data_IF_376528906090
#
_entry.id   IF_376528906090
#
_cell.length_a   1.000
_cell.length_b   1.000
_cell.length_c   1.000
_cell.angle_alpha   90.00
_cell.angle_beta   90.00
_cell.angle_gamma   90.00
#
_symmetry.space_group_name_H-M   'P 1'
#
loop_
_entity.id
_entity.type
_entity.pdbx_description
1 polymer ?
#
# COMPACT_ATOMS: atom_id res chain seq x y z
N UNK A 1 -54.49 36.31 59.72
CA UNK A 1 -53.47 35.68 59.48
C UNK A 1 -53.17 34.76 58.41
N UNK A 2 -53.21 35.45 57.65
CA UNK A 2 -52.15 34.11 56.23
C UNK A 2 -50.75 33.97 56.04
N UNK A 3 -50.48 32.83 56.69
CA UNK A 3 -48.99 32.55 56.11
C UNK A 3 -49.11 32.03 55.35
N UNK A 4 -48.58 32.88 53.97
CA UNK A 4 -48.29 32.09 52.48
C UNK A 4 -46.80 31.34 52.33
N UNK A 5 -46.57 30.38 52.29
CA UNK A 5 -45.54 29.40 51.72
C UNK A 5 -45.18 29.48 50.56
N UNK A 6 -43.94 30.10 50.01
CA UNK A 6 -43.28 30.37 48.52
C UNK A 6 -42.29 29.25 48.81
N UNK A 7 -42.85 28.16 47.82
CA UNK A 7 -41.69 27.04 47.47
C UNK A 7 -41.30 27.89 45.87
N UNK A 8 -39.66 28.14 46.74
CA UNK A 8 -38.86 28.48 45.57
C UNK A 8 -38.30 26.98 44.93
N UNK A 9 -38.73 26.68 43.45
CA UNK A 9 -37.97 25.76 42.73
C UNK A 9 -36.92 25.99 42.12
N UNK A 10 -35.66 25.29 42.50
CA UNK A 10 -34.45 24.97 41.78
C UNK A 10 -34.63 24.62 41.05
N UNK A 11 -34.14 24.88 39.71
CA UNK A 11 -33.90 24.42 38.39
C UNK A 11 -32.04 24.10 38.21
N UNK A 12 -32.33 22.81 38.72
CA UNK A 12 -31.11 22.37 38.58
C UNK A 12 -30.80 22.08 36.76
N UNK A 13 -29.85 22.92 35.93
CA UNK A 13 -29.24 22.77 34.68
C UNK A 13 -27.95 21.70 34.81
N UNK A 14 -28.40 20.44 34.15
CA UNK A 14 -27.64 19.73 34.17
C UNK A 14 -26.81 19.96 32.72
N UNK A 15 -25.72 20.85 33.30
CA UNK A 15 -24.34 20.93 31.98
C UNK A 15 -23.97 19.85 31.67
N UNK A 16 -24.71 18.86 30.46
CA UNK A 16 -23.52 18.10 29.54
C UNK A 16 -22.65 18.79 29.32
N UNK A 17 -21.51 18.69 30.32
CA UNK A 17 -19.75 18.62 29.80
C UNK A 17 -20.14 17.52 28.61
N UNK A 18 -19.96 18.08 27.34
CA UNK A 18 -19.28 17.67 26.07
C UNK A 18 -17.85 17.61 25.87
N UNK A 19 -17.35 16.67 26.39
CA UNK A 19 -15.82 15.75 26.69
C UNK A 19 -15.56 16.43 25.11
N UNK A 20 -14.92 17.24 24.65
CA UNK A 20 -13.89 17.28 23.43
C UNK A 20 -13.24 16.43 23.86
N UNK A 21 -12.76 15.36 23.14
CA UNK A 21 -11.30 14.55 23.58
C UNK A 21 -10.55 14.99 22.06
N UNK A 22 -9.27 15.80 23.06
CA UNK A 22 -8.53 16.06 21.92
C UNK A 22 -8.07 14.61 20.50
N UNK A 23 -7.86 14.94 19.66
CA UNK A 23 -7.84 13.70 18.54
C UNK A 23 -6.38 13.14 18.88
N UNK A 24 -5.91 12.04 19.08
CA UNK A 24 -5.01 11.32 19.11
C UNK A 24 -4.08 11.71 17.98
N UNK A 25 -2.91 11.98 18.38
CA UNK A 25 -1.60 12.43 17.12
C UNK A 25 -0.80 11.45 16.72
N UNK A 26 -1.01 10.65 15.65
CA UNK A 26 -0.56 9.76 14.42
C UNK A 26 0.32 10.03 13.64
N UNK A 27 1.69 9.28 13.36
CA UNK A 27 2.73 9.60 12.35
C UNK A 27 2.80 8.89 11.77
N UNK A 28 2.37 8.79 9.92
CA UNK A 28 2.20 7.48 8.87
C UNK A 28 3.89 7.99 8.47
N UNK A 29 4.55 6.87 8.29
CA UNK A 29 5.68 7.11 7.10
C UNK A 29 5.24 6.48 6.19
N UNK A 30 5.46 7.19 4.95
CA UNK A 30 5.43 5.98 3.47
C UNK A 30 6.97 5.32 2.82
N UNK A 31 7.01 4.87 2.32
CA UNK A 31 7.99 4.20 1.96
C UNK A 31 8.50 5.01 0.52
N UNK A 32 8.13 5.47 0.13
CA UNK A 32 8.28 6.14 -0.91
C UNK A 32 7.95 8.05 -1.13
N UNK A 33 8.17 8.52 -1.95
CA UNK A 33 7.87 10.11 -2.58
C UNK A 33 6.03 10.11 -2.01
N UNK A 34 5.39 10.75 -2.01
CA UNK A 34 4.30 11.07 -2.69
C UNK A 34 3.66 10.59 -4.11
N UNK A 35 2.88 10.07 -4.21
CA UNK A 35 2.16 9.63 -5.37
C UNK A 35 1.00 8.72 -5.33
N UNK A 36 0.24 9.03 -6.41
CA UNK A 36 -1.15 7.76 -6.53
C UNK A 36 -1.12 6.52 -5.58
N UNK A 37 -0.37 5.56 -5.46
CA UNK A 37 -0.18 4.75 -4.65
C UNK A 37 0.40 4.74 -3.02
N UNK A 38 -0.34 6.25 -2.59
CA UNK A 38 -0.39 6.40 -1.21
C UNK A 38 -1.52 6.90 -1.19
N UNK A 39 -2.84 6.97 -2.27
CA UNK A 39 -3.72 7.85 -2.49
C UNK A 39 -4.70 7.72 -1.42
N UNK A 40 -4.82 6.64 -1.27
CA UNK A 40 -6.21 6.56 0.21
C UNK A 40 -5.73 6.92 1.47
N UNK A 41 -4.86 7.03 1.41
CA UNK A 41 -4.39 7.65 2.84
C UNK A 41 -3.95 9.10 3.29
N UNK A 42 -3.77 10.25 1.71
CA UNK A 42 -3.64 11.26 1.65
C UNK A 42 -5.62 12.07 1.16
N UNK A 43 -6.59 10.77 0.91
CA UNK A 43 -7.64 11.23 0.74
C UNK A 43 -8.24 10.67 2.35
N UNK A 44 -7.73 10.08 3.22
CA UNK A 44 -8.37 9.67 4.66
C UNK A 44 -7.99 11.17 5.20
N UNK A 45 -6.99 11.43 4.95
CA UNK A 45 -6.81 12.67 5.41
C UNK A 45 -7.30 14.00 5.26
N UNK A 46 -7.98 14.06 3.65
CA UNK A 46 -8.45 15.41 3.10
C UNK A 46 -10.07 15.46 3.22
N UNK A 47 -10.12 14.75 3.65
CA UNK A 47 -11.59 14.33 3.64
C UNK A 47 -12.01 14.39 5.42
N UNK A 48 -11.01 14.34 6.54
CA UNK A 48 -11.62 14.02 7.51
C UNK A 48 -11.84 13.07 8.08
N UNK A 49 -11.55 11.77 7.18
CA UNK A 49 -12.04 10.40 7.91
C UNK A 49 -11.73 9.78 9.19
N UNK A 50 -10.13 9.82 9.24
CA UNK A 50 -9.20 9.92 10.28
C UNK A 50 -9.75 10.72 11.90
N UNK A 51 -9.79 11.70 11.55
CA UNK A 51 -10.42 12.63 12.39
C UNK A 51 -11.73 12.25 13.27
N UNK A 52 -12.71 11.84 11.94
CA UNK A 52 -14.26 11.34 12.47
C UNK A 52 -14.03 10.82 13.26
N UNK A 53 -12.94 9.29 13.26
CA UNK A 53 -12.84 8.35 14.25
C UNK A 53 -11.77 8.38 15.48
N UNK A 54 -11.43 9.24 15.75
CA UNK A 54 -10.98 10.60 16.85
C UNK A 54 -8.71 10.79 16.61
N UNK A 55 -8.50 10.24 15.55
CA UNK A 55 -6.97 10.28 15.27
C UNK A 55 -6.64 11.49 14.11
N UNK A 56 -5.85 12.15 14.14
CA UNK A 56 -5.12 13.10 13.65
C UNK A 56 -3.57 12.59 12.81
N UNK A 57 -3.85 12.76 11.56
CA UNK A 57 -2.64 11.68 10.63
C UNK A 57 -1.79 12.69 10.30
N UNK A 58 -0.32 12.55 10.16
CA UNK A 58 0.60 13.10 9.96
C UNK A 58 0.90 12.31 8.85
N UNK A 59 1.05 12.49 7.55
CA UNK A 59 1.71 11.78 6.83
C UNK A 59 3.34 12.18 6.41
N UNK A 60 4.72 11.78 6.97
CA UNK A 60 5.57 12.05 6.35
C UNK A 60 6.16 10.78 5.32
N UNK A 61 6.04 11.62 4.05
CA UNK A 61 6.63 11.10 2.75
C UNK A 61 7.94 10.32 2.73
N UNK A 62 8.36 9.56 2.28
CA UNK A 62 9.96 8.79 2.30
C UNK A 62 10.57 8.98 0.85
N UNK A 63 11.27 8.16 0.44
CA UNK A 63 12.04 8.54 -0.84
C UNK A 63 13.67 8.00 -0.79
N UNK A 64 13.93 7.94 -1.89
CA UNK A 64 15.65 7.84 -1.82
C UNK A 64 16.00 7.94 -1.07
N UNK A 65 16.53 9.32 -0.73
CA UNK A 65 17.18 9.26 0.71
C UNK A 65 16.22 9.35 2.19
N UNK A 66 15.24 8.56 2.66
CA UNK A 66 14.50 9.21 3.97
C UNK A 66 14.33 7.44 3.54
N UNK A 67 14.31 6.65 4.62
CA UNK A 67 14.48 5.68 5.28
C UNK A 67 13.25 5.26 6.14
N UNK A 68 11.94 5.55 6.33
CA UNK A 68 11.04 5.40 6.97
C UNK A 68 10.61 4.27 8.30
N UNK A 69 11.50 2.90 7.57
CA UNK A 69 11.30 1.64 8.26
C UNK A 69 12.17 1.84 9.24
N UNK A 70 13.08 2.44 9.60
CA UNK A 70 14.05 2.35 10.74
C UNK A 70 13.40 3.39 12.13
N UNK A 71 12.52 3.97 11.68
CA UNK A 71 11.62 5.06 12.43
C UNK A 71 10.47 4.52 13.36
N UNK A 72 10.09 3.31 12.40
CA UNK A 72 9.00 2.42 13.14
C UNK A 72 9.61 1.84 14.74
N UNK A 73 10.29 0.70 14.46
CA UNK A 73 10.75 0.12 15.37
C UNK A 73 10.84 1.22 17.09
N UNK A 74 11.64 2.79 16.64
CA UNK A 74 12.12 3.26 17.61
C UNK A 74 11.03 4.51 18.18
N UNK A 75 9.57 4.15 17.72
CA UNK A 75 8.77 4.91 17.63
C UNK A 75 8.71 6.41 17.28
N UNK A 76 9.36 6.39 16.25
CA UNK A 76 9.52 7.99 15.71
C UNK A 76 8.28 8.04 15.03
N UNK A 77 7.32 6.89 14.12
CA UNK A 77 6.45 6.99 13.55
C UNK A 77 5.75 5.84 14.16
N UNK A 78 4.14 5.94 14.03
CA UNK A 78 3.05 5.13 14.84
C UNK A 78 2.99 3.70 13.52
N UNK A 79 2.98 4.26 12.53
CA UNK A 79 2.41 3.64 11.51
C UNK A 79 3.58 3.53 10.41
N UNK A 80 3.94 2.51 9.34
CA UNK A 80 4.63 2.47 8.49
C UNK A 80 3.94 2.23 7.09
N UNK A 81 4.40 2.95 5.92
CA UNK A 81 3.83 1.66 4.46
C UNK A 81 4.94 0.99 4.00
N UNK A 82 4.99 -0.08 4.74
CA UNK A 82 5.40 -1.36 3.95
C UNK A 82 5.50 -1.54 2.19
N UNK A 83 6.75 -1.99 1.73
CA UNK A 83 6.90 -2.40 -0.01
C UNK A 83 5.76 -3.93 0.10
N UNK A 84 5.96 -5.12 0.44
CA UNK A 84 5.20 -6.65 0.68
C UNK A 84 5.63 -7.23 2.00
N UNK A 85 5.02 -8.32 1.86
CA UNK A 85 5.05 -9.57 2.91
C UNK A 85 6.69 -9.54 3.07
N UNK A 86 7.59 -9.91 2.34
CA UNK A 86 9.16 -9.92 2.40
C UNK A 86 9.55 -8.90 3.11
N UNK A 87 9.39 -7.83 3.55
CA UNK A 87 9.68 -6.86 4.36
C UNK A 87 9.66 -7.39 5.83
N UNK A 88 7.73 -7.68 5.97
CA UNK A 88 7.40 -8.54 7.05
C UNK A 88 7.96 -9.44 7.87
N UNK A 89 8.66 -10.39 6.77
CA UNK A 89 9.16 -11.62 7.37
C UNK A 89 10.76 -11.51 7.61
N UNK A 90 11.43 -11.09 6.93
CA UNK A 90 12.57 -10.06 7.36
C UNK A 90 12.69 -9.57 8.96
N UNK A 91 11.74 -8.61 8.92
CA UNK A 91 11.56 -7.81 10.95
C UNK A 91 11.28 -9.16 11.45
N UNK A 92 10.60 -10.09 11.20
CA UNK A 92 10.57 -11.20 12.11
C UNK A 92 11.73 -11.97 12.60
N UNK A 93 12.10 -12.26 11.30
CA UNK A 93 13.74 -12.87 11.32
C UNK A 93 15.20 -11.95 12.00
N UNK A 94 14.71 -10.68 12.00
CA UNK A 94 15.61 -10.03 12.41
C UNK A 94 15.05 -9.36 14.22
N UNK A 95 13.95 -10.22 14.60
CA UNK A 95 13.70 -9.88 15.70
C UNK A 95 12.88 -8.58 16.08
N UNK A 96 12.36 -8.02 14.93
CA UNK A 96 12.35 -6.68 15.35
C UNK A 96 10.57 -6.48 15.60
N UNK A 97 10.04 -5.80 16.85
CA UNK A 97 8.51 -5.98 16.97
C UNK A 97 7.62 -5.36 16.42
N UNK A 98 7.29 -5.63 15.07
CA UNK A 98 6.41 -5.58 14.58
C UNK A 98 5.46 -5.99 13.49
N UNK A 99 4.51 -5.62 13.32
CA UNK A 99 3.34 -6.51 12.58
C UNK A 99 2.69 -6.26 11.50
N UNK A 100 2.41 -6.21 10.41
CA UNK A 100 1.15 -6.34 9.46
C UNK A 100 -0.35 -6.04 10.14
N UNK A 101 -0.93 -4.79 9.78
CA UNK A 101 -2.27 -5.00 10.32
C UNK A 101 -2.92 -4.90 9.40
N UNK A 102 -2.92 -4.34 8.03
CA UNK A 102 -3.30 -4.15 6.57
C UNK A 102 -2.51 -4.46 5.79
N UNK A 103 -3.13 -4.85 4.50
CA UNK A 103 -2.46 -4.65 3.25
C UNK A 103 -2.91 -4.25 1.93
N UNK A 104 -3.24 -2.80 1.82
CA UNK A 104 -4.30 -2.00 0.96
C UNK A 104 -3.75 -2.55 -0.70
N UNK A 105 -2.80 -2.97 -1.19
CA UNK A 105 -2.58 -3.44 -2.40
C UNK A 105 -2.56 -5.15 -2.48
N UNK A 106 -3.90 -5.62 -2.78
CA UNK A 106 -4.13 -7.11 -3.39
C UNK A 106 -3.48 -7.79 -4.17
N UNK A 107 -2.95 -6.72 -5.28
CA UNK A 107 -1.76 -7.43 -5.93
C UNK A 107 -0.77 -6.74 -5.88
N UNK A 108 0.60 -7.13 -5.52
CA UNK A 108 1.96 -6.38 -6.18
C UNK A 108 1.97 -5.81 -7.72
N UNK A 109 2.16 -4.19 -7.64
CA UNK A 109 1.93 -3.30 -9.01
C UNK A 109 3.46 -3.86 -9.57
N UNK A 110 4.30 -4.65 -9.38
CA UNK A 110 5.58 -4.99 -10.22
C UNK A 110 5.05 -5.63 -11.69
N UNK A 111 5.80 -5.01 -12.45
CA UNK A 111 6.05 -5.50 -13.34
C UNK A 111 7.46 -5.58 -14.29
N UNK A 112 7.22 -6.15 -15.42
CA UNK A 112 8.19 -6.38 -16.35
C UNK A 112 7.65 -5.69 -17.97
N UNK A 113 8.20 -5.01 -18.57
CA UNK A 113 8.22 -4.77 -20.02
C UNK A 113 8.85 -4.82 -20.86
N UNK A 114 8.55 -4.85 -21.75
CA UNK A 114 8.91 -5.15 -23.58
C UNK A 114 8.31 -3.85 -24.54
N UNK A 115 9.03 -4.22 -25.63
CA UNK A 115 8.53 -3.16 -27.11
C UNK A 115 7.82 -3.97 -27.24
N UNK A 116 6.63 -3.14 -28.13
CA UNK A 116 6.09 -4.06 -29.09
C UNK A 116 6.39 -4.38 -29.59
N UNK A 117 5.71 -5.13 -30.64
CA UNK A 117 6.26 -5.66 -31.86
C UNK A 117 7.45 -6.40 -32.81
N UNK A 118 8.51 -6.64 -31.46
CA UNK A 118 9.59 -7.55 -31.09
C UNK A 118 9.55 -9.10 -31.24
N UNK A 119 8.44 -9.77 -31.34
CA UNK A 119 7.95 -10.83 -30.90
C UNK A 119 8.47 -11.45 -29.06
N UNK A 120 7.69 -10.13 -28.65
CA UNK A 120 8.22 -10.34 -26.69
C UNK A 120 7.01 -10.15 -26.32
N UNK A 121 6.16 -11.10 -26.91
CA UNK A 121 4.50 -10.29 -25.85
C UNK A 121 4.49 -11.46 -24.87
N UNK A 122 4.74 -12.62 -24.78
CA UNK A 122 4.89 -13.40 -24.20
C UNK A 122 5.44 -13.94 -22.97
N UNK A 123 4.90 -14.00 -21.94
CA UNK A 123 6.36 -14.76 -20.75
C UNK A 123 7.25 -15.34 -21.03
N UNK A 124 7.46 -16.36 -21.58
CA UNK A 124 8.02 -16.91 -22.51
C UNK A 124 9.60 -16.62 -22.91
N UNK A 125 9.13 -15.35 -23.85
CA UNK A 125 9.54 -14.45 -24.27
C UNK A 125 11.24 -13.65 -23.57
N UNK A 126 10.09 -13.31 -22.52
CA UNK A 126 11.49 -12.93 -21.21
C UNK A 126 12.43 -13.57 -21.02
N UNK A 127 12.14 -14.93 -21.16
CA UNK A 127 13.75 -15.67 -20.70
C UNK A 127 15.18 -15.35 -22.52
N UNK A 128 14.38 -15.02 -23.06
CA UNK A 128 15.15 -15.19 -24.49
C UNK A 128 16.36 -13.52 -24.40
N UNK A 129 15.50 -12.62 -23.53
CA UNK A 129 16.07 -11.60 -23.35
C UNK A 129 16.99 -10.74 -22.18
N UNK A 130 18.17 -9.74 -21.89
CA UNK A 130 18.34 -9.19 -21.00
C UNK A 130 17.04 -8.59 -20.65
N UNK A 131 17.13 -8.31 -18.96
CA UNK A 131 16.15 -7.79 -18.19
C UNK A 131 17.08 -6.72 -17.19
N UNK A 132 16.77 -5.29 -17.73
CA UNK A 132 16.89 -4.49 -16.57
C UNK A 132 16.00 -4.66 -14.96
N UNK A 133 17.22 -5.01 -14.39
CA UNK A 133 16.49 -5.50 -12.62
C UNK A 133 17.11 -4.85 -11.62
N UNK A 134 16.41 -4.20 -10.84
CA UNK A 134 17.28 -2.95 -9.50
C UNK A 134 17.10 -3.93 -8.54
N UNK A 135 18.82 -3.60 -7.76
CA UNK A 135 18.89 -4.45 -6.66
C UNK A 135 17.68 -5.04 -5.56
N UNK A 136 16.67 -4.27 -4.97
CA UNK A 136 15.12 -4.25 -4.36
C UNK A 136 14.71 -5.83 -5.27
N UNK A 137 14.30 -5.53 -6.67
CA UNK A 137 13.72 -6.88 -7.26
C UNK A 137 15.03 -8.00 -7.61
N UNK A 138 15.97 -7.67 -7.58
CA UNK A 138 16.86 -9.20 -7.57
C UNK A 138 17.23 -9.66 -6.58
N UNK A 139 16.94 -9.30 -5.17
CA UNK A 139 16.75 -9.97 -3.97
C UNK A 139 15.47 -10.38 -3.83
N UNK A 140 14.54 -10.14 -4.59
CA UNK A 140 12.88 -10.74 -4.48
C UNK A 140 12.39 -11.20 -4.85
N UNK A 141 11.43 -10.46 -6.25
CA UNK A 141 10.42 -11.47 -7.34
C UNK A 141 11.56 -12.00 -8.34
N UNK A 142 12.57 -11.42 -8.44
CA UNK A 142 13.58 -12.34 -9.55
C UNK A 142 14.23 -13.52 -9.06
N UNK A 143 14.18 -13.86 -7.92
CA UNK A 143 15.08 -14.83 -6.96
C UNK A 143 13.62 -16.10 -7.22
N UNK A 144 12.43 -15.71 -6.83
CA UNK A 144 11.00 -16.78 -7.31
C UNK A 144 10.57 -16.48 -9.06
N UNK A 145 11.48 -15.70 -9.76
CA UNK A 145 11.47 -16.12 -11.33
C UNK A 145 12.41 -16.83 -11.25
N UNK A 146 13.64 -17.00 -10.72
CA UNK A 146 15.02 -18.19 -11.20
C UNK A 146 14.19 -19.34 -10.71
N UNK A 147 13.50 -19.69 -9.47
CA UNK A 147 13.03 -20.82 -9.17
C UNK A 147 11.84 -21.10 -9.75
N UNK A 148 11.47 -20.57 -10.06
CA UNK A 148 9.34 -21.21 -10.53
C UNK A 148 9.78 -21.13 -11.88
N UNK A 149 10.38 -20.20 -13.01
CA UNK A 149 10.39 -20.27 -14.04
C UNK A 149 11.69 -20.42 -14.80
N UNK A 150 12.74 -20.65 -14.06
CA UNK A 150 14.12 -21.10 -14.75
C UNK A 150 14.93 -19.68 -15.49
N UNK A 151 14.79 -18.35 -14.75
CA UNK A 151 15.33 -17.25 -15.10
C UNK A 151 16.46 -17.14 -14.35
N UNK A 152 17.69 -16.86 -15.61
CA UNK A 152 19.31 -17.09 -15.34
C UNK A 152 19.75 -15.68 -14.37
N UNK A 153 20.73 -15.52 -13.79
CA UNK A 153 21.57 -14.26 -13.82
C UNK A 153 22.21 -13.48 -14.82
N UNK A 154 22.60 -14.51 -15.87
CA UNK A 154 23.17 -14.03 -17.13
C UNK A 154 22.08 -12.62 -17.49
N UNK A 155 20.83 -13.35 -17.29
CA UNK A 155 19.99 -11.94 -18.33
C UNK A 155 19.59 -10.76 -17.24
N UNK A 156 20.07 -10.80 -16.15
CA UNK A 156 20.14 -9.24 -15.57
C UNK A 156 21.02 -8.19 -15.86
N UNK A 157 20.70 -6.91 -16.19
CA UNK A 157 21.14 -5.78 -16.15
C UNK A 157 20.94 -5.05 -15.16
N UNK A 158 21.90 -4.17 -14.85
CA UNK A 158 21.55 -3.49 -14.00
C UNK A 158 20.37 -2.38 -14.40
N UNK A 159 19.39 -2.00 -13.20
CA UNK A 159 18.45 -0.94 -13.73
C UNK A 159 18.85 0.09 -12.42
N UNK A 160 18.88 1.37 -13.03
CA UNK A 160 18.91 2.31 -11.58
C UNK A 160 18.24 3.97 -12.18
N UNK A 161 16.72 3.00 -12.34
CA UNK A 161 15.34 4.02 -11.98
C UNK A 161 15.46 4.82 -13.63
N UNK A 162 16.21 4.29 -14.48
CA UNK A 162 16.45 5.56 -15.74
C UNK A 162 16.30 4.23 -16.81
N UNK A 163 15.16 5.05 -17.48
CA UNK A 163 14.37 3.98 -18.79
C UNK A 163 15.35 3.74 -19.88
N UNK A 164 16.18 5.00 -20.15
CA UNK A 164 17.25 5.36 -21.10
C UNK A 164 17.58 4.09 -22.00
N UNK A 165 18.10 3.35 -20.77
CA UNK A 165 18.95 2.20 -21.93
C UNK A 165 17.61 1.63 -22.60
N UNK A 166 16.37 1.11 -21.86
CA UNK A 166 14.93 0.22 -22.37
C UNK A 166 14.74 1.16 -23.69
N UNK A 167 14.62 2.16 -23.74
CA UNK A 167 14.19 3.41 -25.32
C UNK A 167 15.09 2.93 -26.19
N UNK A 168 16.28 3.17 -26.04
CA UNK A 168 17.45 3.13 -26.66
C UNK A 168 17.41 1.49 -27.44
N UNK A 169 17.11 0.22 -26.58
CA UNK A 169 17.38 -0.92 -26.88
C UNK A 169 15.70 -1.71 -27.23
N UNK A 170 15.23 -1.88 -28.22
CA UNK A 170 14.26 -3.03 -28.46
C UNK A 170 14.38 -4.16 -27.89
N UNK A 171 15.34 -4.96 -27.62
CA UNK A 171 15.63 -6.31 -27.40
C UNK A 171 16.10 -6.37 -25.80
N UNK A 172 15.83 -5.34 -25.19
CA UNK A 172 15.87 -5.16 -23.68
C UNK A 172 14.52 -5.46 -22.85
N UNK A 173 13.99 -6.16 -22.09
CA UNK A 173 13.10 -5.95 -20.72
C UNK A 173 13.67 -4.92 -19.71
N UNK A 174 12.59 -4.45 -19.08
CA UNK A 174 13.14 -3.97 -17.82
C UNK A 174 11.60 -4.08 -16.96
N UNK A 175 12.36 -3.41 -15.70
CA UNK A 175 11.20 -3.89 -14.49
C UNK A 175 10.70 -2.65 -14.42
N UNK A 176 9.70 -2.44 -13.90
CA UNK A 176 8.54 -1.06 -13.79
C UNK A 176 7.25 -1.79 -12.49
N UNK A 177 6.55 -0.05 -12.09
CA UNK A 177 4.96 -0.33 -11.66
C UNK A 177 4.34 -0.20 -12.81
N UNK A 178 3.33 -1.35 -12.61
CA UNK A 178 2.38 -0.57 -13.37
C UNK A 178 1.70 0.60 -13.56
N UNK A 179 1.45 1.27 -12.46
CA UNK A 179 1.50 2.54 -12.58
C UNK A 179 2.04 3.61 -12.37
N UNK A 180 2.95 3.53 -12.26
CA UNK A 180 4.46 4.30 -13.08
C UNK A 180 5.16 4.09 -14.12
N UNK A 181 5.63 3.56 -14.51
CA UNK A 181 7.18 3.27 -15.92
C UNK A 181 6.33 3.48 -16.86
N UNK A 182 5.55 2.71 -17.39
CA UNK A 182 4.87 2.53 -18.85
C UNK A 182 3.95 4.25 -19.37
N UNK A 183 3.49 5.02 -17.83
CA UNK A 183 3.30 6.39 -18.67
C UNK A 183 4.66 7.02 -18.95
N UNK A 184 5.49 6.99 -18.18
CA UNK A 184 7.14 7.45 -18.94
C UNK A 184 7.23 6.61 -19.77
N UNK A 185 7.13 5.56 -20.43
CA UNK A 185 7.51 5.05 -21.93
C UNK A 185 6.69 5.62 -22.86
N UNK A 186 5.32 5.58 -22.37
CA UNK A 186 4.75 5.86 -23.62
C UNK A 186 4.73 7.82 -23.71
N UNK A 187 4.86 8.46 -22.24
CA UNK A 187 5.19 10.43 -23.05
C UNK A 187 6.79 10.17 -23.53
N UNK A 188 7.63 9.82 -22.88
CA UNK A 188 9.18 9.77 -23.68
C UNK A 188 9.48 9.26 -25.00
N UNK A 189 9.20 7.32 -25.01
CA UNK A 189 9.32 6.58 -26.13
C UNK A 189 8.57 6.39 -27.11
N UNK A 190 7.04 7.39 -27.18
CA UNK A 190 6.40 7.62 -27.81
C UNK A 190 5.36 5.93 -28.20
N UNK A 191 5.60 5.33 -27.62
CA UNK A 191 4.73 3.71 -27.87
C UNK A 191 4.54 3.14 -26.13
N UNK A 192 3.50 2.42 -26.24
CA UNK A 192 2.71 1.36 -25.63
C UNK A 192 3.88 0.23 -24.99
N UNK A 193 4.43 0.04 -24.25
CA UNK A 193 5.23 -1.34 -23.93
C UNK A 193 4.49 -2.22 -23.74
N UNK A 194 4.26 -3.30 -23.85
CA UNK A 194 3.78 -4.88 -23.63
C UNK A 194 4.14 -4.88 -21.87
N UNK A 195 3.22 -4.91 -21.32
CA UNK A 195 3.02 -5.11 -19.95
C UNK A 195 2.81 -6.70 -19.19
N UNK A 196 3.96 -7.09 -17.82
CA UNK A 196 3.57 -8.29 -17.23
C UNK A 196 3.67 -8.00 -15.92
N UNK A 197 2.42 -8.35 -15.10
CA UNK A 197 1.79 -7.78 -13.94
C UNK A 197 2.27 -9.56 -13.22
N UNK A 198 3.31 -9.14 -12.90
CA UNK A 198 4.22 -10.58 -12.00
C UNK A 198 3.27 -10.81 -11.06
N UNK A 199 2.19 -10.26 -10.39
CA UNK A 199 1.52 -11.28 -9.64
C UNK A 199 0.41 -12.11 -10.20
N UNK A 200 0.19 -11.54 -11.62
CA UNK A 200 -0.94 -12.53 -12.71
C UNK A 200 -0.05 -13.97 -12.47
N UNK A 201 1.20 -13.92 -12.57
CA UNK A 201 2.19 -14.98 -12.97
C UNK A 201 2.70 -15.93 -11.44
N UNK A 202 1.90 -15.70 -10.50
CA UNK A 202 2.42 -16.38 -9.42
C UNK A 202 3.18 -15.68 -8.19
N UNK A 203 3.84 -14.54 -8.93
CA UNK A 203 3.38 -13.83 -7.24
C UNK A 203 2.86 -12.82 -6.54
N UNK A 204 2.28 -13.61 -5.81
CA UNK A 204 0.69 -13.01 -5.18
C UNK A 204 1.12 -12.46 -3.63
N UNK A 205 2.16 -12.07 -3.26
CA UNK A 205 1.96 -11.47 -2.19
C UNK A 205 1.44 -10.10 -1.83
N UNK A 206 1.31 -9.70 -0.86
CA UNK A 206 0.03 -8.62 -0.25
C UNK A 206 1.37 -7.49 -0.83
N UNK A 207 0.73 -6.51 -0.70
CA UNK A 207 1.61 -5.60 -0.66
C UNK A 207 0.93 -3.94 -0.65
N UNK A 208 2.20 -2.89 -0.26
CA UNK A 208 1.53 -1.53 0.48
C UNK A 208 0.87 -2.05 1.53
N UNK A 209 1.83 -2.77 2.62
CA UNK A 209 0.99 -3.63 3.61
C UNK A 209 1.06 -2.12 4.72
N UNK A 210 0.17 -2.30 5.88
CA UNK A 210 0.82 -1.08 6.84
C UNK A 210 1.01 -1.87 7.96
N UNK A 211 2.31 -1.60 8.36
CA UNK A 211 2.80 -2.02 9.65
C UNK A 211 3.20 -1.50 10.91
N UNK A 212 2.60 -1.58 12.46
CA UNK A 212 2.47 -0.96 13.37
C UNK A 212 3.89 -1.95 14.31
N UNK A 213 4.02 -1.13 15.79
CA UNK A 213 4.92 -1.75 16.32
C UNK A 213 3.74 -2.87 17.40
N UNK A 214 4.23 -3.98 17.91
CA UNK A 214 3.09 -4.68 18.81
C UNK A 214 2.81 -3.77 20.22
N UNK A 215 3.86 -3.16 20.39
CA UNK A 215 3.11 -2.22 21.56
C UNK A 215 1.98 -1.33 21.30
N UNK A 216 1.74 -0.76 20.16
CA UNK A 216 0.71 -0.02 19.62
C UNK A 216 -0.37 -0.87 19.57
N UNK A 217 -0.34 -1.83 19.16
CA UNK A 217 -1.39 -2.60 19.32
C UNK A 217 -1.72 -2.95 20.51
N UNK A 218 -0.99 -3.61 21.14
CA UNK A 218 -1.29 -4.14 22.80
C UNK A 218 -2.44 -2.63 23.66
N UNK A 219 -1.75 -1.59 23.53
CA UNK A 219 -1.68 -1.07 24.19
C UNK A 219 -3.10 0.10 23.48
N UNK A 220 -2.99 0.48 22.65
CA UNK A 220 -3.68 1.39 22.09
C UNK A 220 -3.94 0.55 20.83
N UNK A 221 -5.15 -0.44 20.66
CA UNK A 221 -6.04 -1.53 19.87
C UNK A 221 -7.12 -0.37 19.22
N UNK A 222 -7.29 0.70 19.37
CA UNK A 222 -9.00 1.59 18.82
C UNK A 222 -7.97 2.49 17.94
N UNK A 223 -6.75 2.55 18.11
CA UNK A 223 -5.89 3.92 17.17
C UNK A 223 -5.36 3.10 16.02
N UNK A 224 -5.13 2.01 16.14
CA UNK A 224 -5.07 1.24 15.26
C UNK A 224 -6.16 0.95 14.70
N UNK A 225 -6.97 0.35 15.26
CA UNK A 225 -8.61 0.17 14.41
C UNK A 225 -8.49 1.80 13.26
N UNK A 226 -9.26 2.79 14.20
CA UNK A 226 -9.14 3.71 13.38
C UNK A 226 -8.31 4.20 12.21
N UNK A 227 -6.73 3.80 12.21
CA UNK A 227 -5.91 4.03 11.18
C UNK A 227 -6.33 3.14 10.20
N UNK A 228 -6.87 2.12 10.60
CA UNK A 228 -7.03 1.04 9.02
C UNK A 228 -8.45 0.84 8.46
N UNK A 229 -9.13 1.57 9.77
CA UNK A 229 -11.07 1.64 8.76
C UNK A 229 -10.93 3.11 8.24
N UNK A 230 -10.20 3.71 9.25
CA UNK A 230 -10.04 5.01 7.86
C UNK A 230 -9.33 4.71 6.57
N UNK A 231 -8.45 4.30 6.64
CA UNK A 231 -7.53 3.72 5.46
C UNK A 231 -8.10 3.05 4.39
N UNK A 232 -8.80 2.11 4.65
CA UNK A 232 -10.21 1.41 3.85
C UNK A 232 -10.71 2.30 3.62
N UNK A 233 -11.90 3.12 4.02
CA UNK A 233 -12.67 4.18 3.53
C UNK A 233 -11.91 5.46 2.49
N UNK A 234 -10.74 5.70 3.23
CA UNK A 234 -9.57 6.50 1.95
C UNK A 234 -9.45 6.05 0.33
N UNK A 235 -9.34 4.78 0.61
CA UNK A 235 -9.09 3.89 -0.79
C UNK A 235 -10.24 4.11 -1.39
N UNK A 236 -11.68 3.65 -1.18
CA UNK A 236 -12.50 3.67 -1.48
C UNK A 236 -12.71 4.81 -1.97
N UNK A 237 -12.78 5.75 -1.35
CA UNK A 237 -12.95 7.63 -1.74
C UNK A 237 -12.16 7.98 -2.89
N UNK A 238 -10.88 7.46 -2.82
CA UNK A 238 -10.21 7.72 -3.30
C UNK A 238 -10.36 7.35 -5.10
N UNK A 239 -10.40 5.98 -5.02
CA UNK A 239 -10.48 5.21 -6.11
C UNK A 239 -12.43 5.61 -7.15
N UNK A 240 -12.86 6.00 -6.11
CA UNK A 240 -14.76 5.80 -6.76
C UNK A 240 -15.39 7.22 -6.16
N UNK A 241 -14.63 8.05 -5.58
CA UNK A 241 -15.18 9.37 -5.21
C UNK A 241 -14.45 10.89 -5.76
N UNK A 242 -15.00 11.92 -5.22
CA UNK A 242 -14.02 12.84 -5.53
C UNK A 242 -12.56 12.48 -4.84
N UNK A 243 -11.63 13.01 -5.45
CA UNK A 243 -10.10 12.65 -4.72
C UNK A 243 -9.79 14.29 -5.04
N UNK A 244 -9.78 15.20 -5.62
CA UNK A 244 -9.41 16.53 -6.09
C UNK A 244 -8.19 16.88 -4.98
N UNK A 245 -8.98 16.84 -3.86
CA UNK A 245 -8.26 17.60 -2.79
C UNK A 245 -6.84 16.58 -2.12
N UNK A 246 -7.25 15.38 -2.28
CA UNK A 246 -5.90 14.53 -2.06
C UNK A 246 -4.80 14.57 -3.15
N UNK A 247 -5.38 15.20 -4.41
CA UNK A 247 -4.31 14.87 -5.51
C UNK A 247 -3.61 16.11 -5.14
N UNK A 248 -4.22 17.26 -4.68
CA UNK A 248 -3.43 18.64 -3.95
C UNK A 248 -2.11 18.26 -2.94
N UNK A 249 -2.92 17.49 -2.69
CA UNK A 249 -1.91 17.37 -1.37
C UNK A 249 -0.62 16.30 -1.40
N UNK A 250 -0.74 15.51 -2.75
CA UNK A 250 0.15 14.79 -3.12
C UNK A 250 1.17 15.14 -3.75
N UNK A 251 0.23 16.51 -4.60
CA UNK A 251 1.41 17.23 -5.40
C UNK A 251 2.22 18.06 -4.71
N UNK A 252 1.48 18.94 -3.36
CA UNK A 252 2.08 19.83 -2.45
C UNK A 252 3.48 19.03 -1.83
N UNK A 253 3.13 17.62 -1.29
CA UNK A 253 4.37 16.86 -1.10
C UNK A 253 5.60 16.35 -1.91
N UNK A 254 5.12 16.25 -2.95
CA UNK A 254 5.99 15.72 -4.68
C UNK A 254 5.53 16.67 -6.03
N UNK A 255 6.04 17.86 -5.97
CA UNK A 255 5.75 18.87 -6.93
C UNK A 255 6.20 18.13 -8.30
N UNK A 256 6.51 16.76 -8.40
CA UNK A 256 7.17 16.41 -9.69
C UNK A 256 5.92 15.25 -10.17
N UNK A 257 4.80 15.19 -9.36
CA UNK A 257 3.98 14.94 -9.31
C UNK A 257 2.86 15.54 -10.86
N UNK A 258 2.52 15.15 -12.11
CA UNK A 258 1.43 15.60 -12.79
C UNK A 258 0.54 15.17 -12.71
N UNK A 259 -0.65 16.04 -12.95
CA UNK A 259 -2.13 15.66 -13.35
C UNK A 259 -2.27 14.38 -14.60
N UNK A 260 -1.19 14.15 -15.55
CA UNK A 260 -1.54 12.88 -16.33
C UNK A 260 -1.00 12.10 -15.40
N UNK A 261 0.26 12.00 -14.96
CA UNK A 261 0.76 10.75 -14.19
C UNK A 261 -0.52 10.17 -13.01
N UNK A 262 -0.91 11.25 -12.25
CA UNK A 262 -1.71 10.93 -11.33
C UNK A 262 -2.71 10.22 -11.93
N UNK A 263 -3.60 10.30 -12.91
CA UNK A 263 -4.95 9.91 -13.29
C UNK A 263 -4.12 8.77 -14.03
N UNK A 264 -3.23 8.66 -15.06
CA UNK A 264 -3.11 7.25 -15.55
C UNK A 264 -2.38 6.45 -14.52
N UNK A 265 -2.02 6.47 -12.89
CA UNK A 265 -1.65 5.81 -11.77
C UNK A 265 -2.96 5.06 -11.27
N UNK A 266 -3.95 6.03 -11.40
CA UNK A 266 -5.40 5.39 -10.48
C UNK A 266 -6.13 5.02 -11.45
N UNK A 267 -6.11 5.11 -13.28
CA UNK A 267 -6.58 4.43 -13.51
C UNK A 267 -6.06 2.85 -13.70
N UNK A 268 -4.69 2.84 -13.89
CA UNK A 268 -4.13 1.90 -13.63
C UNK A 268 -4.49 1.07 -12.51
N UNK A 269 -4.45 1.15 -11.29
CA UNK A 269 -4.83 0.61 -10.14
C UNK A 269 -6.07 0.10 -10.17
N UNK A 270 -6.88 0.95 -10.66
CA UNK A 270 -8.01 0.34 -11.07
C UNK A 270 -8.51 -1.04 -12.48
N UNK A 271 -7.52 -0.67 -13.59
CA UNK A 271 -7.82 -1.80 -13.98
C UNK A 271 -6.94 -2.90 -13.98
N UNK A 272 -6.16 -2.64 -13.27
CA UNK A 272 -5.04 -4.13 -12.78
C UNK A 272 -6.16 -4.66 -11.59
N UNK A 273 -6.82 -4.01 -10.67
CA UNK A 273 -7.04 -4.50 -9.45
C UNK A 273 -6.40 -4.36 -8.52
N UNK A 274 -5.49 -3.46 -8.30
CA UNK A 274 -4.09 -3.42 -7.40
C UNK A 274 -4.99 -3.69 -6.33
N UNK A 275 -5.87 -2.57 -5.90
CA UNK A 275 -6.40 -1.85 -4.62
C UNK A 275 -7.73 -3.50 -4.04
N UNK A 276 -8.25 -2.77 -4.93
CA UNK A 276 -9.52 -3.68 -5.15
C UNK A 276 -9.73 -4.96 -6.19
N UNK A 277 -9.04 -5.92 -5.65
CA UNK A 277 -9.61 -7.36 -5.73
C UNK A 277 -9.07 -8.51 -4.90
N UNK A 278 -9.39 -9.43 -5.30
CA UNK A 278 -9.30 -10.63 -4.04
C UNK A 278 -10.31 -10.23 -2.95
N UNK A 279 -9.92 -10.65 -2.17
CA UNK A 279 -10.18 -10.80 -0.49
C UNK A 279 -10.87 -9.37 -0.38
N UNK A 280 -10.66 -8.68 -1.07
CA UNK A 280 -10.79 -6.86 -0.50
C UNK A 280 -12.33 -7.05 -1.04
N UNK A 281 -12.70 -7.57 -2.18
CA UNK A 281 -14.14 -7.60 -2.84
C UNK A 281 -15.05 -7.94 -2.12
N UNK A 282 -14.83 -8.90 -1.18
CA UNK A 282 -16.12 -9.18 0.06
C UNK A 282 -15.55 -8.90 1.51
N UNK A 283 -14.51 -8.33 1.72
CA UNK A 283 -13.94 -8.05 3.14
C UNK A 283 -13.44 -7.32 3.17
N UNK A 284 -13.77 -5.90 1.94
CA UNK A 284 -12.98 -4.26 2.24
C UNK A 284 -11.97 -4.41 1.82
N UNK A 285 -11.15 -3.48 1.45
CA UNK A 285 -9.90 -2.66 0.84
C UNK A 285 -9.11 -2.97 2.75
N UNK A 286 -7.93 -3.55 2.40
CA UNK A 286 -6.63 -4.11 3.49
C UNK A 286 -7.28 -5.41 3.72
N UNK A 287 -7.77 -6.19 3.78
CA UNK A 287 -8.26 -7.93 3.75
C UNK A 287 -6.45 -8.45 3.40
N UNK A 288 -6.38 -9.35 4.49
CA UNK A 288 -5.58 -10.25 4.13
C UNK A 288 -6.27 -12.22 4.83
N UNK A 289 -5.40 -12.88 4.73
CA UNK A 289 -5.72 -14.48 4.73
C UNK A 289 -4.45 -15.15 5.21
N UNK A 290 -4.68 -15.89 6.25
CA UNK A 290 -3.36 -16.87 6.59
C UNK A 290 -3.02 -17.73 5.21
N UNK A 291 -4.12 -18.46 4.57
CA UNK A 291 -3.94 -19.37 3.53
C UNK A 291 -3.16 -18.38 2.43
N UNK A 292 -3.25 -17.22 1.79
CA UNK A 292 -2.37 -16.50 1.09
C UNK A 292 -0.96 -15.92 2.13
N UNK A 293 -0.97 -15.66 2.74
CA UNK A 293 0.63 -15.38 3.93
C UNK A 293 1.37 -16.29 3.91
N UNK A 294 0.35 -17.72 4.18
CA UNK A 294 1.24 -18.84 4.38
C UNK A 294 1.26 -19.17 2.92
N UNK A 295 1.13 -19.42 1.40
CA UNK A 295 1.09 -19.69 0.54
C UNK A 295 2.60 -18.87 -0.09
N UNK A 296 2.00 -17.53 0.31
CA UNK A 296 3.61 -17.06 -0.29
C UNK A 296 4.49 -16.74 0.38
N UNK A 297 4.81 -17.10 1.67
CA UNK A 297 5.80 -17.48 2.63
C UNK A 297 6.38 -19.13 2.22
N UNK A 298 5.92 -20.04 2.14
CA UNK A 298 6.06 -21.40 1.44
C UNK A 298 6.74 -21.39 -0.03
N UNK A 299 6.32 -20.09 -0.93
CA UNK A 299 7.13 -20.01 -2.37
C UNK A 299 8.25 -19.47 -1.74
N UNK A 300 8.54 -18.08 -0.99
CA UNK A 300 9.77 -17.37 -0.69
C UNK A 300 11.04 -18.43 -0.16
N UNK A 301 10.46 -19.37 0.57
CA UNK A 301 11.04 -20.58 1.03
C UNK A 301 12.06 -21.60 -0.05
N UNK A 302 10.78 -21.95 -0.63
CA UNK A 302 11.48 -22.80 -1.74
C UNK A 302 12.41 -22.18 -2.88
N UNK A 303 12.28 -20.69 -3.42
CA UNK A 303 13.28 -19.99 -3.86
C UNK A 303 14.24 -19.40 -3.38
N UNK A 304 14.71 -20.16 -1.75
CA UNK A 304 15.96 -19.55 -0.97
C UNK A 304 16.02 -17.83 -0.82
N UNK A 305 14.67 -17.12 -0.87
CA UNK A 305 14.29 -15.69 -0.54
C UNK A 305 14.57 -15.48 1.21
N UNK A 306 13.55 -16.59 1.57
CA UNK A 306 13.30 -16.48 3.30
C UNK A 306 13.45 -18.43 3.71
N UNK A 307 14.10 -17.68 5.41
CA UNK A 307 14.86 -19.03 5.65
C UNK A 307 13.15 -19.50 6.41
N UNK A 308 12.78 -20.86 6.26
CA UNK A 308 12.42 -21.67 6.35
C UNK A 308 11.40 -21.61 8.28
N UNK A 309 12.50 -21.49 8.78
CA UNK A 309 12.60 -21.61 10.33
C UNK A 309 12.08 -20.12 10.83
N UNK A 310 11.52 -19.12 9.74
CA UNK A 310 10.99 -18.15 10.37
C UNK A 310 9.74 -18.39 11.16
N UNK A 311 8.94 -17.33 12.18
CA UNK A 311 7.58 -18.07 12.16
C UNK A 311 6.90 -16.91 11.58
N UNK A 312 6.65 -16.84 10.51
CA UNK A 312 5.66 -15.90 9.77
C UNK A 312 4.54 -15.86 10.11
N UNK A 313 4.08 -16.32 11.24
CA UNK A 313 2.31 -15.93 11.54
C UNK A 313 2.83 -15.16 12.48
N UNK A 314 3.78 -13.92 13.32
CA UNK A 314 4.26 -12.90 13.63
C UNK A 314 4.53 -11.83 12.69
N UNK A 315 4.12 -12.36 11.51
CA UNK A 315 4.57 -11.30 10.63
C UNK A 315 3.29 -9.88 10.29
N UNK A 316 1.96 -10.64 10.72
CA UNK A 316 0.79 -10.14 10.63
C UNK A 316 -0.05 -10.46 11.18
N UNK A 317 -1.41 -9.73 11.68
CA UNK A 317 -2.74 -10.07 12.38
C UNK A 317 -3.92 -9.49 11.35
N UNK A 318 -4.81 -10.38 11.52
CA UNK A 318 -6.49 -10.08 10.99
C UNK A 318 -7.08 -9.46 12.27
N UNK A 319 -7.23 -9.24 13.04
CA UNK A 319 -7.16 -8.49 14.52
C UNK A 319 -8.31 -7.12 13.85
N UNK A 320 -7.45 -6.50 13.02
CA UNK A 320 -8.08 -4.82 12.58
C UNK A 320 -8.70 -5.17 11.01
N UNK A 321 -8.72 -5.94 10.27
CA UNK A 321 -8.80 -5.80 9.19
C UNK A 321 -10.13 -7.14 8.85
N UNK A 322 -10.41 -7.63 7.32
CA UNK A 322 -12.19 -8.27 7.29
C UNK A 322 -13.09 -7.94 7.62
N UNK A 323 -13.60 -6.73 7.53
CA UNK A 323 -14.82 -6.23 7.99
C UNK A 323 -15.65 -5.73 7.75
N UNK A 324 -15.64 -5.92 6.44
CA UNK A 324 -16.07 -5.26 5.09
C UNK A 324 -16.28 -3.63 5.11
N UNK A 325 -15.25 -2.98 6.12
CA UNK A 325 -15.55 -1.63 5.76
C UNK A 325 -15.00 -1.02 4.26
N UNK A 326 -15.74 -0.15 3.97
CA UNK A 326 -16.57 0.33 2.80
C UNK A 326 -17.05 0.36 1.87
N UNK A 327 -17.37 -0.95 2.22
CA UNK A 327 -18.24 -2.21 0.71
C UNK A 327 -19.35 -1.34 -0.03
N UNK A 328 -20.25 -1.03 1.27
CA UNK A 328 -21.30 -0.32 1.21
C UNK A 328 -21.14 1.14 0.54
N UNK A 329 -20.09 1.98 0.96
CA UNK A 329 -19.35 3.12 0.36
C UNK A 329 -19.13 2.64 -0.79
N UNK A 330 -18.01 2.04 -1.42
CA UNK A 330 -18.03 1.65 -2.63
C UNK A 330 -19.19 1.38 -3.39
N UNK A 331 -20.49 1.03 -3.19
CA UNK A 331 -21.92 0.40 -3.54
C UNK A 331 -22.47 1.64 -3.93
N UNK A 332 -22.39 2.57 -2.89
CA UNK A 332 -23.25 3.91 -3.27
C UNK A 332 -22.38 4.96 -4.58
N UNK A 333 -21.02 4.66 -4.21
CA UNK A 333 -20.29 5.35 -5.53
C UNK A 333 -20.24 4.62 -6.91
N UNK A 334 -20.58 3.39 -7.01
CA UNK A 334 -20.39 2.91 -7.65
C UNK A 334 -21.74 2.91 -8.90
N UNK A 335 -22.70 3.58 -7.71
CA UNK A 335 -24.43 3.52 -8.39
C UNK A 335 -24.87 2.71 -8.14
N UNK A 336 -25.03 1.61 -7.49
CA UNK A 336 -25.19 0.00 -7.13
C UNK A 336 -26.25 -0.40 -6.14
#
# INVERSE_FOLDING_TARGET
>A
MELSSKIGIASLLLMASTSTHALEKVTFGTNWVAQAEHGGYYQAVADGTYENCGIEVEIKPGGPQANNRILLPVGKIDFLMGGNMLQAFSAIEQGIPTTVVAAHFQKEPQILMTHPGQGLDTWDSLKTINLLIGKGGLNSFYQWMKSEYGFTDEQVRPYTYNSAPFLADKRLGQQGYVTSEPYAIETEGGFKPNIFLIADYGYDTYSTTVETTLELVEKKPEVVQCFVDGSAIGWVNFLYGDNSKALEMIKKDNPGMSDGQLEFSINKLREFGIVDSGDALTLGIGAMSDERNKSFFEKMVAAGVVNGDVDYTKSYTLQFVNKGVGLDLKKKLEGK
#
